data_IF_756019291678
#
_entry.id   IF_756019291678
#
_cell.length_a   1.000
_cell.length_b   1.000
_cell.length_c   1.000
_cell.angle_alpha   90.00
_cell.angle_beta   90.00
_cell.angle_gamma   90.00
#
_symmetry.space_group_name_H-M   'P 1'
#
loop_
_entity.id
_entity.type
_entity.pdbx_description
1 polymer ?
#
# COMPACT_ATOMS: atom_id res chain seq x y z
N UNK A 1 21.32 -29.32 21.07
CA UNK A 1 20.69 -29.47 20.19
C UNK A 1 19.53 -28.75 20.20
N UNK A 2 19.36 -28.63 21.54
CA UNK A 2 17.98 -27.80 21.63
C UNK A 2 18.22 -26.36 21.18
N UNK A 3 19.51 -25.70 21.04
CA UNK A 3 19.00 -24.34 20.34
C UNK A 3 19.45 -24.13 19.05
N UNK A 4 19.06 -25.10 17.86
CA UNK A 4 18.91 -25.22 16.82
C UNK A 4 17.81 -25.22 16.30
N UNK A 5 17.05 -26.14 16.87
CA UNK A 5 15.43 -26.26 16.92
C UNK A 5 14.81 -24.56 17.42
N UNK A 6 15.13 -24.17 18.04
CA UNK A 6 14.60 -22.83 17.89
C UNK A 6 14.72 -22.06 17.26
N UNK A 7 15.96 -21.60 17.07
CA UNK A 7 15.87 -21.00 15.74
C UNK A 7 15.75 -21.09 14.67
N UNK A 8 15.36 -22.52 14.33
CA UNK A 8 14.32 -23.28 13.24
C UNK A 8 13.01 -22.71 13.13
N UNK A 9 12.11 -22.53 14.16
CA UNK A 9 11.18 -22.02 14.61
C UNK A 9 11.03 -20.74 14.71
N UNK A 10 12.11 -19.99 14.85
CA UNK A 10 12.35 -18.47 14.83
C UNK A 10 12.33 -17.98 13.63
N UNK A 11 12.95 -18.70 12.68
CA UNK A 11 13.56 -18.07 11.20
C UNK A 11 12.42 -18.93 10.02
N UNK A 12 11.30 -19.76 10.38
CA UNK A 12 10.31 -20.29 9.85
C UNK A 12 8.94 -19.00 10.17
N UNK A 13 8.90 -18.68 11.54
CA UNK A 13 7.79 -17.84 11.15
C UNK A 13 8.38 -16.63 11.02
N UNK A 14 9.66 -15.91 11.12
CA UNK A 14 9.51 -14.84 10.66
C UNK A 14 9.53 -14.81 8.82
N UNK A 15 10.25 -15.92 7.81
CA UNK A 15 10.17 -16.06 7.04
C UNK A 15 8.29 -16.02 6.46
N UNK A 16 7.97 -16.93 7.19
CA UNK A 16 6.38 -17.17 7.40
C UNK A 16 5.46 -16.05 7.00
N UNK A 17 5.80 -14.86 8.21
CA UNK A 17 5.30 -13.75 8.18
C UNK A 17 5.79 -12.78 7.12
N UNK A 18 7.20 -12.77 6.72
CA UNK A 18 7.83 -11.88 5.12
C UNK A 18 6.36 -12.08 3.86
N UNK A 19 6.73 -14.06 4.09
CA UNK A 19 5.47 -14.24 3.00
C UNK A 19 4.49 -14.31 2.69
N UNK A 20 3.54 -14.15 4.45
CA UNK A 20 2.03 -13.62 4.41
C UNK A 20 2.28 -11.46 3.68
N UNK A 21 2.97 -11.09 4.07
CA UNK A 21 3.12 -10.23 4.06
C UNK A 21 3.39 -9.52 2.10
N UNK A 22 3.92 -10.66 1.39
CA UNK A 22 4.48 -10.50 0.40
C UNK A 22 2.94 -10.62 -0.92
N UNK A 23 2.38 -11.88 0.07
CA UNK A 23 1.00 -12.54 -0.40
C UNK A 23 -0.15 -11.39 -0.49
N UNK A 24 0.01 -10.87 0.74
CA UNK A 24 -1.21 -9.10 1.10
C UNK A 24 -1.26 -8.44 0.46
N UNK A 25 1.03 -8.01 -0.52
CA UNK A 25 0.86 -6.89 -1.18
C UNK A 25 0.25 -7.15 -2.53
N UNK A 26 0.65 -8.64 -3.02
CA UNK A 26 0.63 -9.41 -3.97
C UNK A 26 -1.36 -9.02 -4.22
N UNK A 27 -2.20 -9.55 -3.61
CA UNK A 27 -3.52 -9.91 -3.51
C UNK A 27 -4.03 -7.88 -3.59
N UNK A 28 -3.26 -6.88 -2.54
CA UNK A 28 -3.87 -5.91 -2.78
C UNK A 28 -3.41 -4.93 -4.52
N UNK A 29 -2.46 -5.13 -4.72
CA UNK A 29 -1.66 -5.34 -5.84
C UNK A 29 -2.78 -5.94 -7.40
N UNK A 30 -3.25 -6.95 -7.15
CA UNK A 30 -4.53 -7.58 -8.20
C UNK A 30 -5.50 -6.82 -8.45
N UNK A 31 -5.86 -6.40 -6.78
CA UNK A 31 -7.47 -5.34 -6.48
C UNK A 31 -7.13 -4.15 -7.40
N UNK A 32 -5.82 -3.42 -6.82
CA UNK A 32 -5.96 -2.14 -7.56
C UNK A 32 -5.78 -2.39 -9.12
N UNK A 33 -4.94 -3.43 -9.44
CA UNK A 33 -4.67 -3.67 -11.19
C UNK A 33 -6.03 -3.99 -11.64
N UNK A 34 -7.08 -4.70 -11.23
CA UNK A 34 -8.31 -4.61 -12.20
C UNK A 34 -8.72 -3.32 -12.02
N UNK A 35 -8.91 -2.39 -11.04
CA UNK A 35 -9.06 -1.03 -11.01
C UNK A 35 -8.49 -0.53 -12.32
N UNK A 36 -7.04 -0.96 -12.77
CA UNK A 36 -6.30 -0.10 -13.46
C UNK A 36 -6.58 -0.46 -15.02
N UNK A 37 -6.69 -1.49 -15.02
CA UNK A 37 -6.85 -2.26 -16.33
C UNK A 37 -8.55 -1.76 -17.31
N UNK A 38 -9.41 -1.68 -15.80
CA UNK A 38 -10.49 -0.81 -16.35
C UNK A 38 -10.32 0.65 -16.56
N UNK A 39 -9.70 0.85 -16.12
CA UNK A 39 -9.43 2.97 -16.35
C UNK A 39 -8.77 3.06 -17.05
N UNK A 40 -7.44 2.08 -17.90
CA UNK A 40 -6.83 2.23 -19.46
C UNK A 40 -8.14 2.55 -20.90
N UNK A 41 -8.78 1.18 -20.58
CA UNK A 41 -9.95 1.51 -21.34
C UNK A 41 -11.08 2.15 -21.47
N UNK A 42 -11.17 3.48 -20.79
CA UNK A 42 -11.84 4.49 -20.50
C UNK A 42 -11.56 5.47 -20.99
N UNK A 43 -10.01 5.73 -21.46
CA UNK A 43 -9.71 7.04 -22.20
C UNK A 43 -10.87 7.19 -23.69
N UNK A 44 -12.01 7.21 -23.81
CA UNK A 44 -13.15 7.51 -25.09
C UNK A 44 -14.38 7.46 -24.41
N UNK A 45 -14.84 8.02 -23.24
CA UNK A 45 -16.17 8.37 -22.98
C UNK A 45 -16.45 10.03 -22.91
N UNK A 46 -17.55 10.51 -23.42
CA UNK A 46 -18.21 10.73 -23.79
C UNK A 46 -18.98 11.39 -22.80
N UNK A 47 -17.83 12.70 -21.81
CA UNK A 47 -18.42 13.45 -20.54
C UNK A 47 -19.42 13.92 -21.15
N UNK A 48 -20.46 14.19 -20.22
CA UNK A 48 -21.93 14.62 -20.66
C UNK A 48 -21.40 16.27 -20.73
N UNK A 49 -21.56 16.88 -21.66
CA UNK A 49 -21.00 18.13 -22.49
C UNK A 49 -21.55 19.31 -21.44
N UNK A 50 -22.05 19.08 -20.15
CA UNK A 50 -22.43 20.55 -19.64
C UNK A 50 -21.09 21.63 -19.01
N UNK A 51 -20.38 21.73 -20.11
CA UNK A 51 -18.93 22.41 -20.47
C UNK A 51 -17.75 21.59 -19.77
N UNK A 52 -16.86 21.86 -20.29
CA UNK A 52 -15.54 21.42 -19.62
C UNK A 52 -14.59 22.80 -19.86
N UNK A 53 -15.37 23.70 -19.05
CA UNK A 53 -14.81 24.65 -18.54
C UNK A 53 -13.12 25.00 -18.00
N UNK A 54 -13.02 23.87 -17.14
CA UNK A 54 -11.92 23.42 -16.62
C UNK A 54 -10.91 23.31 -17.80
N UNK A 55 -10.96 23.13 -19.01
CA UNK A 55 -10.07 23.02 -20.00
C UNK A 55 -9.45 24.01 -20.44
N UNK A 56 -10.55 25.02 -20.77
CA UNK A 56 -10.58 26.37 -21.45
C UNK A 56 -10.38 28.13 -20.12
N UNK A 57 -10.78 27.47 -18.58
CA UNK A 57 -10.48 28.88 -18.39
C UNK A 57 -9.94 28.04 -16.74
N UNK A 58 -9.13 29.26 -16.09
CA UNK A 58 -9.43 28.84 -14.55
C UNK A 58 -10.30 28.40 -13.74
N UNK A 59 -10.09 27.28 -13.06
CA UNK A 59 -11.21 26.90 -11.96
C UNK A 59 -11.27 27.10 -10.39
N UNK A 60 -11.98 27.41 -9.49
CA UNK A 60 -11.94 26.99 -8.17
C UNK A 60 -11.79 25.56 -7.87
N UNK A 61 -11.45 24.67 -6.72
CA UNK A 61 -12.08 23.50 -6.26
C UNK A 61 -13.05 23.86 -5.47
N UNK A 62 -14.41 23.63 -5.49
CA UNK A 62 -15.26 23.64 -4.53
C UNK A 62 -15.29 22.08 -3.61
N UNK A 63 -15.59 21.85 -4.42
CA UNK A 63 -15.10 20.48 -3.10
C UNK A 63 -14.16 19.07 -3.64
N UNK A 64 -13.31 19.22 -2.75
CA UNK A 64 -12.14 18.17 -3.13
C UNK A 64 -12.90 16.94 -3.61
N UNK A 65 -11.65 16.00 -4.12
CA UNK A 65 -12.38 14.66 -4.11
C UNK A 65 -12.86 13.82 -3.13
N UNK A 66 -13.85 13.18 -3.51
CA UNK A 66 -14.62 12.07 -2.38
C UNK A 66 -15.57 11.10 -3.06
N UNK A 67 -15.38 10.28 -2.47
CA UNK A 67 -16.30 9.28 -3.02
C UNK A 67 -17.97 9.75 -3.32
N UNK A 68 -17.97 9.07 -4.34
CA UNK A 68 -19.52 9.20 -5.12
C UNK A 68 -20.67 8.83 -3.77
N UNK A 69 -21.09 9.16 -3.56
CA UNK A 69 -22.93 8.14 -2.97
C UNK A 69 -23.70 7.51 -2.87
N UNK A 70 -23.69 6.14 -2.28
CA UNK A 70 -24.65 5.30 -2.98
C UNK A 70 -25.96 5.57 -4.15
N UNK A 71 -26.41 6.77 -3.64
CA UNK A 71 -27.95 7.49 -4.51
C UNK A 71 -27.00 7.90 -5.78
N UNK A 72 -25.63 8.45 -6.26
CA UNK A 72 -25.80 8.87 -7.16
C UNK A 72 -24.81 7.70 -8.32
N UNK A 73 -24.57 6.69 -7.86
CA UNK A 73 -24.25 4.87 -8.28
C UNK A 73 -25.35 5.10 -8.61
N UNK A 74 -26.38 4.75 -7.95
CA UNK A 74 -27.71 3.79 -8.29
C UNK A 74 -28.51 4.51 -9.23
N UNK A 75 -28.85 5.84 -9.14
CA UNK A 75 -29.32 6.71 -9.86
C UNK A 75 -28.90 7.24 -11.56
N UNK A 76 -27.46 6.52 -11.48
CA UNK A 76 -26.65 7.17 -12.89
C UNK A 76 -26.89 8.14 -13.17
N UNK A 77 -26.90 9.39 -12.41
CA UNK A 77 -27.47 10.42 -12.95
C UNK A 77 -25.80 11.10 -13.32
N UNK A 78 -24.63 11.13 -12.62
CA UNK A 78 -23.33 11.10 -13.43
C UNK A 78 -22.24 10.22 -13.85
N UNK A 79 -22.35 10.13 -14.73
CA UNK A 79 -21.61 8.91 -15.74
C UNK A 79 -20.02 8.54 -15.02
N UNK A 80 -19.72 10.20 -14.34
CA UNK A 80 -18.33 9.76 -13.36
C UNK A 80 -18.19 8.67 -12.54
N UNK A 81 -19.80 8.48 -12.01
CA UNK A 81 -19.59 7.86 -10.56
C UNK A 81 -19.66 6.34 -10.74
N UNK A 82 -19.97 5.91 -11.48
CA UNK A 82 -20.46 4.92 -12.51
C UNK A 82 -18.87 3.87 -12.49
N UNK A 83 -18.30 4.70 -12.68
CA UNK A 83 -16.35 4.07 -12.96
C UNK A 83 -15.49 4.22 -12.30
N UNK A 84 -15.30 5.68 -12.17
CA UNK A 84 -14.28 6.02 -10.94
C UNK A 84 -14.51 6.50 -9.44
N UNK A 85 -16.36 6.30 -9.26
CA UNK A 85 -16.64 6.08 -7.27
C UNK A 85 -16.14 7.26 -6.73
N UNK A 86 -15.02 8.43 -7.62
CA UNK A 86 -14.73 9.79 -6.76
C UNK A 86 -14.85 10.53 -7.76
N UNK A 87 -15.73 11.76 -7.39
CA UNK A 87 -15.47 12.91 -7.81
C UNK A 87 -15.22 14.29 -7.07
N UNK A 88 -14.96 15.27 -7.99
CA UNK A 88 -14.23 16.67 -8.02
C UNK A 88 -15.39 17.61 -8.40
N UNK A 89 -15.55 18.64 -7.41
CA UNK A 89 -16.77 19.90 -7.80
C UNK A 89 -16.05 20.59 -8.10
N UNK A 90 -15.98 21.63 -9.11
CA UNK A 90 -15.35 22.49 -9.91
C UNK A 90 -16.07 23.49 -9.89
N UNK A 91 -15.40 25.11 -9.83
CA UNK A 91 -16.45 25.43 -10.23
C UNK A 91 -15.33 27.09 -11.23
N UNK A 92 -16.12 27.57 -12.58
CA UNK A 92 -15.14 27.83 -13.47
C UNK A 92 -15.26 29.33 -12.92
N UNK A 93 -14.43 30.05 -13.69
CA UNK A 93 -14.80 31.61 -13.83
C UNK A 93 -15.99 32.44 -14.33
N UNK A 94 -16.32 31.66 -15.14
CA UNK A 94 -18.02 31.58 -15.87
C UNK A 94 -18.69 31.79 -14.66
N UNK A 95 -18.52 30.81 -13.65
CA UNK A 95 -19.77 30.74 -12.51
C UNK A 95 -20.20 29.62 -12.47
N UNK A 96 -19.67 28.60 -13.82
CA UNK A 96 -20.06 27.15 -14.00
C UNK A 96 -20.05 26.05 -12.95
N UNK A 97 -20.45 25.60 -12.31
CA UNK A 97 -20.36 24.34 -11.61
C UNK A 97 -20.45 22.82 -12.47
N UNK A 98 -19.25 22.59 -12.16
CA UNK A 98 -18.85 20.79 -13.12
C UNK A 98 -18.13 19.82 -12.50
N UNK A 99 -18.80 18.84 -12.72
CA UNK A 99 -18.16 17.59 -11.87
C UNK A 99 -17.10 17.13 -12.97
N UNK A 100 -16.03 16.26 -12.12
CA UNK A 100 -15.44 15.76 -12.88
C UNK A 100 -14.43 14.06 -12.25
N UNK A 101 -13.87 13.49 -12.76
CA UNK A 101 -13.36 12.37 -11.78
C UNK A 101 -12.24 12.56 -11.51
N UNK A 102 -11.78 12.44 -10.47
CA UNK A 102 -10.32 12.34 -9.41
C UNK A 102 -9.75 11.64 -9.04
N UNK A 103 -8.43 11.46 -9.69
CA UNK A 103 -7.41 10.33 -9.40
C UNK A 103 -6.82 10.45 -8.44
N UNK A 104 -6.68 11.75 -7.59
CA UNK A 104 -5.85 12.09 -6.59
C UNK A 104 -5.22 11.55 -5.65
N UNK A 105 -6.64 10.72 -5.14
CA UNK A 105 -6.69 9.87 -3.72
C UNK A 105 -6.05 8.58 -3.66
N UNK A 106 -5.99 7.68 -5.28
CA UNK A 106 -5.42 6.55 -5.40
C UNK A 106 -4.29 6.52 -5.31
N UNK A 107 -3.44 7.60 -6.10
CA UNK A 107 -2.22 8.04 -5.97
C UNK A 107 -1.44 8.41 -4.58
N UNK A 108 -2.11 8.95 -4.08
CA UNK A 108 -1.81 9.61 -2.49
C UNK A 108 -1.51 8.30 -1.70
N UNK A 109 -2.84 7.62 -1.81
CA UNK A 109 -2.85 6.15 -0.63
C UNK A 109 -1.40 5.34 -0.97
N UNK A 110 -1.47 5.26 -2.58
CA UNK A 110 -0.31 4.08 -2.97
C UNK A 110 1.38 5.07 -2.10
N UNK A 111 1.38 6.11 -2.63
CA UNK A 111 2.31 6.53 -1.88
C UNK A 111 2.86 7.28 -0.90
N UNK A 112 1.61 7.07 0.52
CA UNK A 112 2.00 7.01 1.83
C UNK A 112 1.98 5.50 2.03
N UNK A 113 1.54 4.57 1.18
CA UNK A 113 1.71 3.26 1.46
C UNK A 113 3.43 2.68 1.35
N UNK A 114 4.01 3.20 0.27
CA UNK A 114 5.48 2.99 0.10
C UNK A 114 6.44 3.78 0.96
N UNK A 115 5.92 4.43 1.32
CA UNK A 115 6.87 5.28 2.73
C UNK A 115 6.45 4.17 3.89
N UNK A 116 5.49 3.35 3.96
CA UNK A 116 5.31 3.03 5.46
C UNK A 116 5.82 1.65 4.76
N UNK A 117 5.85 0.83 3.85
CA UNK A 117 6.44 -0.27 4.03
C UNK A 117 7.73 -0.26 3.52
N UNK A 118 8.41 1.00 3.17
CA UNK A 118 9.63 1.10 3.68
C UNK A 118 10.60 1.18 4.56
N UNK A 119 9.37 2.10 5.46
CA UNK A 119 9.96 1.97 6.92
C UNK A 119 10.13 0.71 7.58
N UNK A 120 9.05 0.29 7.55
CA UNK A 120 8.77 -1.22 7.83
C UNK A 120 10.20 -2.26 7.38
N UNK A 121 10.33 -2.09 6.40
CA UNK A 121 11.54 -2.82 5.93
C UNK A 121 12.61 -2.40 6.73
N UNK A 122 13.38 -1.38 6.76
CA UNK A 122 14.56 -0.51 7.67
C UNK A 122 14.51 -1.25 8.68
N UNK A 123 13.52 -1.18 9.57
CA UNK A 123 12.67 -1.42 10.91
C UNK A 123 13.08 -3.55 10.92
N UNK A 124 12.53 -3.82 9.43
CA UNK A 124 13.11 -5.64 10.12
C UNK A 124 14.03 -5.80 9.62
N UNK A 125 15.05 -5.23 8.72
CA UNK A 125 16.74 -5.25 8.57
C UNK A 125 17.25 -5.12 9.86
N UNK A 126 16.92 -3.58 10.79
CA UNK A 126 17.30 -3.90 11.92
C UNK A 126 17.08 -4.72 12.97
N UNK A 127 16.23 -5.31 12.86
CA UNK A 127 15.62 -6.33 13.87
C UNK A 127 16.24 -7.56 13.64
N UNK A 128 16.47 -8.24 12.15
CA UNK A 128 17.17 -9.04 12.03
C UNK A 128 18.55 -8.97 11.89
N UNK A 129 19.29 -7.65 12.18
CA UNK A 129 20.94 -7.63 12.57
C UNK A 129 21.00 -7.91 14.17
N UNK A 130 20.42 -7.36 14.34
CA UNK A 130 20.36 -6.93 16.59
C UNK A 130 20.30 -8.58 16.77
N UNK A 131 19.26 -9.26 16.25
CA UNK A 131 18.88 -10.52 16.39
C UNK A 131 20.13 -11.72 16.45
N UNK A 132 20.95 -11.52 15.00
CA UNK A 132 21.70 -12.35 14.38
C UNK A 132 23.35 -11.49 15.78
N UNK A 133 23.25 -10.48 15.76
CA UNK A 133 24.22 -10.66 16.78
C UNK A 133 24.46 -10.99 17.83
N UNK A 134 23.08 -10.46 18.64
CA UNK A 134 22.85 -10.84 19.70
C UNK A 134 23.21 -12.70 19.77
N UNK A 135 22.77 -13.63 18.74
CA UNK A 135 22.35 -14.75 18.36
C UNK A 135 24.14 -15.17 17.96
N UNK A 136 25.17 -14.58 17.90
CA UNK A 136 26.51 -14.62 17.35
C UNK A 136 27.29 -14.95 18.95
N UNK A 137 27.44 -14.07 19.97
CA UNK A 137 27.48 -13.43 21.33
C UNK A 137 26.89 -15.10 21.84
N UNK A 138 26.00 -15.43 21.57
CA UNK A 138 25.53 -15.97 22.49
C UNK A 138 26.07 -17.57 22.22
N UNK A 139 25.76 -17.85 21.09
CA UNK A 139 26.75 -19.48 20.48
C UNK A 139 28.08 -19.23 20.78
N UNK A 140 28.94 -18.02 20.73
CA UNK A 140 30.38 -18.18 21.53
C UNK A 140 30.44 -17.97 22.78
N UNK A 141 29.43 -18.00 23.39
CA UNK A 141 29.34 -17.96 24.84
C UNK A 141 29.57 -19.55 25.17
N UNK A 142 28.26 -20.04 24.68
CA UNK A 142 27.70 -21.51 24.63
C UNK A 142 29.19 -22.31 24.27
N UNK A 143 30.22 -22.18 23.10
CA UNK A 143 31.14 -23.03 23.00
C UNK A 143 32.62 -23.12 23.45
N UNK A 144 32.55 -21.59 24.45
CA UNK A 144 33.31 -21.35 25.72
C UNK A 144 33.02 -22.43 26.56
N UNK A 145 31.54 -22.77 26.69
CA UNK A 145 30.96 -23.18 28.39
C UNK A 145 31.32 -24.85 27.59
N UNK A 146 31.58 -25.46 26.62
CA UNK A 146 31.22 -26.89 25.90
C UNK A 146 32.52 -27.65 26.70
N UNK A 147 33.76 -26.14 25.54
CA UNK A 147 35.21 -26.27 25.82
C UNK A 147 35.78 -26.87 27.08
N UNK A 148 34.89 -26.17 28.23
CA UNK A 148 35.48 -26.22 29.12
C UNK A 148 34.63 -27.79 30.14
N UNK A 149 33.21 -27.75 29.59
CA UNK A 149 32.99 -29.13 29.93
C UNK A 149 33.98 -30.59 29.77
N UNK A 150 34.18 -30.27 28.38
CA UNK A 150 35.10 -31.20 27.59
C UNK A 150 36.56 -31.55 28.68
N UNK A 151 37.11 -30.38 28.67
CA UNK A 151 38.55 -30.47 28.88
C UNK A 151 38.47 -30.81 30.99
N UNK A 152 37.32 -30.87 31.71
CA UNK A 152 36.86 -31.04 32.27
C UNK A 152 36.74 -32.60 33.01
N UNK A 153 36.28 -33.49 32.03
CA UNK A 153 35.90 -34.98 31.60
C UNK A 153 37.16 -35.70 31.36
N UNK A 154 38.13 -35.38 30.58
CA UNK A 154 39.35 -35.90 30.42
C UNK A 154 40.36 -35.65 30.93
#
# INVERSE_FOLDING_TARGET
MLENCQKHHMVLGLTALTLVTILVLIIESRYAAEGSLARRRGEKYVIENNSTCWKHETYTVVQECHPCSEFDIVSRSLGVCIHTHYKEVLRCKSGEIVTKSCDRVALIEQRNFIKFEAIAFVFGVLSYLVSYARDRVLSRRNYMRIERQLNRVQ
#
